data_IF_241803674720
#
_entry.id   IF_241803674720
#
_cell.length_a   1.000
_cell.length_b   1.000
_cell.length_c   1.000
_cell.angle_alpha   90.00
_cell.angle_beta   90.00
_cell.angle_gamma   90.00
#
_symmetry.space_group_name_H-M   'P 1'
#
loop_
_entity.id
_entity.type
_entity.pdbx_description
1 polymer ?
#
# COMPACT_ATOMS: atom_id res chain seq x y z
N UNK A 1 17.33 -6.73 -18.23
CA UNK A 1 16.00 -6.29 -17.99
C UNK A 1 15.37 -7.25 -18.31
N UNK A 2 14.76 -8.33 -17.43
CA UNK A 2 13.67 -9.67 -17.79
C UNK A 2 13.10 -9.82 -16.98
N UNK A 3 11.85 -8.17 -16.91
CA UNK A 3 10.18 -8.77 -16.50
C UNK A 3 9.44 -9.41 -17.09
N UNK A 4 8.52 -10.55 -17.13
CA UNK A 4 7.08 -10.78 -17.80
C UNK A 4 6.51 -9.49 -17.33
N UNK A 5 5.42 -9.54 -18.40
CA UNK A 5 3.84 -8.34 -18.07
C UNK A 5 3.56 -9.66 -16.61
N UNK A 6 3.45 -10.96 -16.51
CA UNK A 6 3.34 -11.06 -15.27
C UNK A 6 3.66 -11.04 -14.46
N UNK A 7 5.07 -10.96 -14.08
CA UNK A 7 5.61 -10.19 -12.75
C UNK A 7 5.28 -8.99 -12.90
N UNK A 8 5.62 -8.03 -13.87
CA UNK A 8 4.84 -6.51 -13.32
C UNK A 8 3.55 -6.11 -12.99
N UNK A 9 2.66 -7.12 -13.34
CA UNK A 9 1.27 -6.84 -12.99
C UNK A 9 1.17 -7.01 -11.31
N UNK A 10 2.29 -8.71 -11.33
CA UNK A 10 1.75 -9.09 -9.82
C UNK A 10 2.64 -8.14 -8.87
N UNK A 11 3.73 -7.30 -8.91
CA UNK A 11 4.24 -6.08 -8.31
C UNK A 11 3.59 -4.77 -8.17
N UNK A 12 2.71 -4.82 -9.08
CA UNK A 12 1.92 -3.65 -9.10
C UNK A 12 0.38 -3.55 -8.19
N UNK A 13 0.00 -5.26 -8.25
CA UNK A 13 -0.85 -5.81 -7.60
C UNK A 13 -0.56 -5.62 -5.96
N UNK A 14 0.97 -6.07 -5.72
CA UNK A 14 1.11 -6.25 -4.21
C UNK A 14 1.46 -4.68 -3.56
N UNK A 15 1.85 -3.83 -4.41
CA UNK A 15 1.95 -2.95 -4.21
C UNK A 15 0.82 -1.92 -3.88
N UNK A 16 -0.61 -2.19 -4.56
CA UNK A 16 -1.94 -1.71 -3.91
C UNK A 16 -2.40 -2.06 -3.15
N UNK A 17 -2.48 -3.69 -2.85
CA UNK A 17 -3.08 -4.07 -1.87
C UNK A 17 -2.81 -3.74 -0.51
N UNK A 18 -2.76 -3.22 0.08
CA UNK A 18 -1.70 -2.72 1.40
C UNK A 18 -3.33 -2.50 2.44
N UNK A 19 -2.43 -1.85 3.75
CA UNK A 19 -3.03 -1.73 4.97
C UNK A 19 -4.73 -0.57 4.59
N UNK A 20 -4.69 0.07 3.44
CA UNK A 20 -5.54 0.97 2.73
C UNK A 20 -6.91 0.38 2.74
N UNK A 21 -6.76 -1.26 2.22
CA UNK A 21 -7.79 -2.03 1.61
C UNK A 21 -9.22 -1.46 2.97
N UNK A 22 -8.38 -2.17 4.51
CA UNK A 22 -9.88 -1.61 5.54
C UNK A 22 -10.43 -0.35 5.91
N UNK A 23 -9.36 0.41 5.45
CA UNK A 23 -10.19 2.07 5.75
C UNK A 23 -11.08 2.01 4.65
N UNK A 24 -10.37 1.62 3.15
CA UNK A 24 -11.67 2.07 2.18
C UNK A 24 -12.85 0.72 1.94
N UNK A 25 -12.77 -0.37 2.79
CA UNK A 25 -14.30 -1.01 2.68
C UNK A 25 -14.83 -0.39 3.51
N UNK A 26 -14.57 0.68 5.14
CA UNK A 26 -14.78 1.00 5.96
C UNK A 26 -15.71 2.92 5.38
N UNK A 27 -15.28 3.03 4.58
CA UNK A 27 -15.70 4.42 3.94
C UNK A 27 -16.65 4.00 2.90
N UNK A 28 -16.18 3.01 2.12
CA UNK A 28 -17.38 2.65 1.31
C UNK A 28 -18.81 2.02 1.66
N UNK A 29 -18.39 1.50 2.88
CA UNK A 29 -19.92 1.28 3.79
C UNK A 29 -20.50 2.63 4.41
N UNK A 30 -20.14 3.34 4.72
CA UNK A 30 -20.68 4.81 4.83
C UNK A 30 -21.10 5.52 3.77
N UNK A 31 -20.19 5.63 2.35
CA UNK A 31 -21.46 5.95 1.67
C UNK A 31 -22.63 4.98 1.02
N UNK A 32 -23.16 3.59 1.32
CA UNK A 32 -23.79 3.21 1.34
C UNK A 32 -23.68 2.43 -0.54
N UNK A 33 -24.68 1.46 -0.72
CA UNK A 33 -24.46 0.18 -2.17
C UNK A 33 -24.59 0.84 -2.77
N UNK A 34 -25.37 1.91 -3.32
CA UNK A 34 -25.25 2.67 -4.63
C UNK A 34 -23.63 3.63 -4.69
N UNK A 35 -23.38 4.55 -3.84
CA UNK A 35 -22.46 5.59 -3.95
C UNK A 35 -21.34 5.25 -3.90
N UNK A 36 -21.00 4.26 -2.74
CA UNK A 36 -19.43 3.68 -2.55
C UNK A 36 -19.34 2.89 -3.69
N UNK A 37 -19.97 1.99 -4.16
CA UNK A 37 -19.20 0.85 -5.58
C UNK A 37 -19.46 2.32 -6.93
N UNK A 38 -20.31 3.16 -7.16
CA UNK A 38 -20.25 4.04 -7.91
C UNK A 38 -18.37 5.03 -7.71
N UNK A 39 -18.34 5.44 -6.34
CA UNK A 39 -17.49 6.47 -6.12
C UNK A 39 -15.96 5.20 -6.72
N UNK A 40 -15.82 3.94 -6.08
CA UNK A 40 -14.81 3.29 -6.15
C UNK A 40 -14.66 2.94 -7.91
N UNK A 41 -15.58 3.14 -8.85
CA UNK A 41 -15.61 3.15 -10.11
C UNK A 41 -15.02 4.32 -10.91
N UNK A 42 -16.13 5.64 -10.65
CA UNK A 42 -15.08 7.01 -10.63
C UNK A 42 -13.61 7.37 -9.90
N UNK A 43 -13.13 7.29 -9.35
CA UNK A 43 -11.57 6.68 -8.45
C UNK A 43 -10.99 5.61 -9.55
N UNK A 44 -11.00 5.08 -9.65
CA UNK A 44 -10.80 3.43 -10.44
C UNK A 44 -10.24 4.72 -12.12
N UNK A 45 -11.36 5.16 -12.85
CA UNK A 45 -10.97 5.78 -13.87
C UNK A 45 -10.24 6.72 -13.74
N UNK A 46 -10.41 7.55 -12.75
CA UNK A 46 -8.90 8.49 -12.44
C UNK A 46 -8.25 8.39 -12.42
N UNK A 47 -7.73 7.07 -11.53
CA UNK A 47 -6.58 6.34 -11.28
C UNK A 47 -5.77 5.72 -12.72
N UNK A 48 -6.48 5.28 -13.50
CA UNK A 48 -6.35 4.93 -14.70
C UNK A 48 -5.79 5.44 -15.63
N UNK A 49 -6.41 6.86 -15.55
CA UNK A 49 -6.41 7.93 -16.98
C UNK A 49 -4.85 8.64 -16.60
N UNK A 50 -4.67 8.51 -15.07
CA UNK A 50 -3.41 9.44 -14.35
C UNK A 50 -2.00 8.25 -14.72
N UNK A 51 -2.37 7.12 -14.49
CA UNK A 51 -1.55 5.96 -14.91
C UNK A 51 -1.33 6.38 -16.27
N UNK A 52 -2.30 6.22 -17.28
CA UNK A 52 -1.62 6.49 -18.41
C UNK A 52 -1.14 7.55 -19.29
N UNK A 53 -1.41 8.71 -18.62
CA UNK A 53 -0.46 10.17 -18.40
C UNK A 53 0.54 9.52 -17.72
N UNK A 54 1.12 9.48 -16.83
CA UNK A 54 2.50 9.02 -16.34
C UNK A 54 3.54 8.15 -17.14
N UNK A 55 2.50 7.19 -17.73
CA UNK A 55 3.49 5.77 -18.36
C UNK A 55 3.97 6.95 -20.25
N UNK A 56 2.68 8.04 -20.34
CA UNK A 56 3.41 8.99 -21.60
C UNK A 56 4.43 9.80 -21.45
N UNK A 57 4.94 10.37 -20.09
CA UNK A 57 5.25 11.28 -19.75
C UNK A 57 6.77 10.43 -19.55
N UNK A 58 6.47 9.35 -18.98
CA UNK A 58 7.75 8.46 -19.16
C UNK A 58 8.25 8.05 -20.00
N UNK A 59 7.93 7.90 -21.29
CA UNK A 59 8.28 7.42 -22.89
C UNK A 59 8.44 8.39 -23.59
N UNK A 60 8.05 9.92 -23.39
CA UNK A 60 8.56 11.27 -23.96
C UNK A 60 9.76 11.16 -23.83
N UNK A 61 10.61 11.87 -25.09
CA UNK A 61 10.21 12.14 -26.13
C UNK A 61 10.03 11.37 -27.51
N UNK A 62 10.72 10.08 -27.37
CA UNK A 62 11.00 9.09 -28.32
C UNK A 62 10.89 7.89 -27.03
N UNK A 63 9.89 7.18 -27.84
CA UNK A 63 9.10 5.61 -27.73
C UNK A 63 10.65 4.67 -27.50
N UNK A 64 11.39 4.69 -28.51
CA UNK A 64 12.10 3.81 -29.07
C UNK A 64 13.37 4.38 -29.10
N UNK A 65 13.93 5.59 -29.49
CA UNK A 65 15.37 5.70 -28.95
C UNK A 65 15.56 7.03 -28.50
N UNK A 66 14.99 7.49 -27.56
CA UNK A 66 14.91 8.54 -26.99
C UNK A 66 16.49 8.52 -25.68
N UNK A 67 17.25 9.69 -25.86
CA UNK A 67 18.31 9.07 -24.96
C UNK A 67 18.06 9.77 -23.24
N UNK A 68 16.90 9.96 -23.07
CA UNK A 68 16.87 10.45 -21.33
C UNK A 68 15.18 9.76 -20.88
N UNK A 69 15.25 8.55 -20.24
CA UNK A 69 13.92 8.21 -19.52
C UNK A 69 13.66 9.09 -18.28
N UNK A 70 12.90 9.52 -17.83
CA UNK A 70 12.49 10.24 -16.37
C UNK A 70 12.14 8.99 -15.19
N UNK A 71 13.15 8.28 -14.91
CA UNK A 71 12.35 7.14 -14.06
C UNK A 71 11.92 7.50 -12.56
N UNK A 72 11.89 8.76 -12.32
CA UNK A 72 10.70 9.65 -11.17
C UNK A 72 10.19 10.59 -11.52
N UNK A 73 8.80 10.18 -11.04
CA UNK A 73 7.87 11.53 -11.27
C UNK A 73 8.20 12.82 -10.98
N UNK A 74 9.04 12.79 -10.14
CA UNK A 74 9.73 14.12 -9.41
C UNK A 74 10.81 15.18 -11.00
N UNK A 75 11.26 14.41 -11.84
CA UNK A 75 12.21 14.12 -12.75
C UNK A 75 11.15 14.67 -13.65
N UNK A 76 10.52 13.89 -14.14
CA UNK A 76 8.81 14.06 -15.12
C UNK A 76 8.94 15.10 -15.20
N UNK A 77 8.31 15.81 -13.57
CA UNK A 77 7.17 17.21 -13.64
C UNK A 77 8.38 18.26 -13.67
N UNK A 78 9.76 17.91 -12.82
CA UNK A 78 10.66 18.77 -13.57
C UNK A 78 11.35 19.17 -14.87
N UNK A 79 11.10 18.23 -15.77
CA UNK A 79 11.12 18.30 -16.93
C UNK A 79 9.73 19.06 -18.19
N UNK A 80 8.73 18.71 -18.04
CA UNK A 80 7.98 19.05 -18.41
C UNK A 80 7.61 20.45 -17.79
N UNK A 81 7.20 20.55 -16.61
CA UNK A 81 6.49 21.75 -15.71
C UNK A 81 6.93 22.78 -15.01
N UNK A 82 8.68 22.49 -14.85
CA UNK A 82 9.68 23.26 -14.44
C UNK A 82 9.78 22.90 -13.08
N UNK A 83 11.13 23.51 -12.44
CA UNK A 83 11.60 23.46 -10.80
C UNK A 83 10.57 23.96 -10.03
N UNK A 84 9.54 24.81 -9.98
CA UNK A 84 8.51 25.51 -8.99
C UNK A 84 7.44 24.46 -8.65
N UNK A 85 6.83 23.55 -9.66
CA UNK A 85 5.93 22.29 -10.00
C UNK A 85 6.55 21.33 -9.45
N UNK A 86 7.81 20.91 -10.06
CA UNK A 86 8.63 19.70 -9.13
C UNK A 86 8.63 19.91 -7.93
N UNK A 87 8.82 20.78 -6.78
CA UNK A 87 9.29 21.39 -5.55
C UNK A 87 7.65 21.47 -5.23
N UNK A 88 6.95 21.64 -5.45
CA UNK A 88 5.12 21.22 -5.24
C UNK A 88 5.26 20.02 -5.09
N UNK A 89 4.99 18.99 -5.93
CA UNK A 89 5.26 17.79 -6.64
C UNK A 89 5.92 16.96 -5.44
N UNK A 90 7.17 17.08 -5.76
CA UNK A 90 8.32 16.54 -4.24
C UNK A 90 7.59 16.61 -3.19
N UNK A 91 6.75 18.01 -2.16
CA UNK A 91 6.15 17.87 -1.39
C UNK A 91 5.50 17.14 -0.79
N UNK A 92 4.38 16.67 -2.04
CA UNK A 92 3.04 15.89 -2.06
C UNK A 92 3.50 14.26 -1.63
N UNK A 93 4.48 14.61 -3.05
CA UNK A 93 4.85 12.71 -2.91
C UNK A 93 5.72 12.62 -1.28
N UNK A 94 6.39 13.39 -0.58
CA UNK A 94 6.86 13.22 1.25
C UNK A 94 6.16 12.56 1.94
N UNK A 95 5.13 13.85 1.69
CA UNK A 95 3.79 14.12 2.60
C UNK A 95 3.27 12.63 2.44
N UNK A 96 2.53 11.91 1.25
CA UNK A 96 2.55 10.90 0.92
C UNK A 96 2.98 9.31 1.80
N UNK A 97 4.31 9.60 1.11
CA UNK A 97 5.36 8.07 1.89
C UNK A 97 5.33 8.25 3.63
N UNK A 98 5.45 9.63 4.16
CA UNK A 98 5.40 10.10 5.61
C UNK A 98 4.12 9.75 6.64
N UNK A 99 2.78 9.89 5.63
CA UNK A 99 1.68 9.90 6.09
C UNK A 99 1.31 7.71 6.15
N UNK A 100 1.94 7.39 4.96
CA UNK A 100 1.98 5.86 4.69
C UNK A 100 2.89 5.00 5.60
N UNK A 101 4.12 5.43 5.78
CA UNK A 101 5.20 5.12 7.81
C UNK A 101 4.38 4.97 8.88
N UNK A 102 3.62 6.20 9.26
CA UNK A 102 2.99 6.70 10.41
C UNK A 102 1.64 5.53 9.99
N UNK A 103 0.82 5.18 9.08
CA UNK A 103 -0.18 4.75 8.92
C UNK A 103 0.28 2.99 9.03
N UNK A 104 1.46 2.65 8.50
CA UNK A 104 1.89 1.18 8.86
C UNK A 104 2.28 0.91 9.63
N UNK A 105 2.94 1.98 10.69
CA UNK A 105 3.28 1.67 11.86
C UNK A 105 2.65 1.67 13.13
N UNK A 106 1.12 2.18 12.63
CA UNK A 106 0.48 1.66 13.56
C UNK A 106 -0.65 0.59 13.60
N UNK A 107 -1.04 0.74 12.25
CA UNK A 107 -1.71 -0.84 11.93
C UNK A 107 -0.92 -1.86 12.71
N UNK A 108 0.86 -2.09 11.77
CA UNK A 108 0.98 -3.60 12.39
C UNK A 108 1.05 -2.87 14.10
N UNK A 109 1.28 -2.28 14.63
CA UNK A 109 1.83 -2.03 16.07
C UNK A 109 0.44 -3.08 16.89
N UNK A 110 -0.93 -1.97 16.05
CA UNK A 110 -2.28 -2.79 16.29
C UNK A 110 -2.63 -3.96 16.00
N UNK A 111 -2.31 -4.91 15.24
CA UNK A 111 -2.33 -6.06 14.97
C UNK A 111 -1.54 -6.83 15.54
N UNK A 112 -0.47 -6.49 16.12
CA UNK A 112 0.61 -7.23 16.57
C UNK A 112 -0.04 -7.61 18.16
N UNK A 113 -0.49 -5.90 18.92
CA UNK A 113 -1.14 -5.83 20.40
C UNK A 113 -2.45 -6.65 20.25
N UNK A 114 -3.16 -6.76 19.14
CA UNK A 114 -4.41 -7.80 18.91
C UNK A 114 -4.17 -9.37 18.97
N UNK A 115 -2.98 -10.23 18.23
CA UNK A 115 -2.83 -10.82 18.38
C UNK A 115 -2.28 -11.78 19.97
N UNK A 116 -1.49 -10.68 20.75
CA UNK A 116 -1.19 -11.18 21.90
C UNK A 116 -2.16 -11.66 22.74
N UNK A 117 -3.15 -10.90 22.53
CA UNK A 117 -4.15 -10.55 23.47
C UNK A 117 -5.19 -11.41 23.21
N UNK A 118 -5.16 -11.69 22.20
CA UNK A 118 -6.30 -13.22 21.82
C UNK A 118 -5.50 -14.79 22.26
N UNK A 119 -3.90 -14.54 22.04
CA UNK A 119 -3.04 -15.51 22.71
C UNK A 119 -3.19 -15.84 23.92
N UNK A 120 -3.27 -14.48 24.52
CA UNK A 120 -3.54 -14.34 26.20
C UNK A 120 -5.04 -15.09 26.83
N UNK A 121 -6.23 -14.24 26.14
CA UNK A 121 -7.50 -15.10 25.85
C UNK A 121 -7.73 -16.07 26.21
N UNK A 122 -6.78 -16.76 24.65
CA UNK A 122 -6.96 -18.43 24.76
C UNK A 122 -6.13 -19.34 26.39
N UNK A 123 -5.40 -18.61 26.46
CA UNK A 123 -4.69 -19.54 27.83
C UNK A 123 -5.14 -19.54 28.88
N UNK A 124 -5.35 -17.72 29.48
CA UNK A 124 -5.52 -17.88 30.72
C UNK A 124 -6.97 -17.23 30.69
N UNK A 125 -8.21 -17.59 29.95
CA UNK A 125 -9.29 -17.26 29.85
C UNK A 125 -9.74 -15.71 29.87
N UNK A 126 -11.23 -15.52 29.65
CA UNK A 126 -11.74 -14.01 29.80
C UNK A 126 -11.13 -13.05 30.52
N UNK A 127 -10.77 -14.06 32.11
CA UNK A 127 -10.53 -13.26 32.59
C UNK A 127 -9.09 -12.97 33.35
N UNK A 128 -8.37 -13.35 32.41
CA UNK A 128 -6.84 -13.22 32.45
C UNK A 128 -6.61 -11.56 32.17
N UNK A 129 -5.48 -10.79 33.16
CA UNK A 129 -5.30 -9.79 32.83
C UNK A 129 -3.77 -9.42 31.61
N UNK A 130 -4.69 -9.63 30.55
CA UNK A 130 -4.11 -9.39 29.09
C UNK A 130 -4.22 -8.28 28.96
N UNK A 131 -2.97 -7.08 29.36
CA UNK A 131 -2.86 -5.63 29.10
C UNK A 131 -1.30 -5.45 28.33
N UNK A 132 -1.33 -5.29 26.74
CA UNK A 132 0.12 -5.10 25.94
C UNK A 132 0.06 -3.65 25.72
N UNK A 133 0.92 -2.82 25.61
CA UNK A 133 1.02 -1.89 25.45
C UNK A 133 1.52 -1.06 23.91
N UNK A 134 1.04 -0.51 23.13
CA UNK A 134 1.46 -0.36 21.57
C UNK A 134 2.62 0.38 21.32
N UNK A 135 2.67 1.08 22.27
CA UNK A 135 4.56 2.17 21.81
C UNK A 135 5.44 1.09 21.66
N UNK A 136 5.56 0.13 23.00
CA UNK A 136 6.57 -0.84 22.59
C UNK A 136 6.49 -1.95 21.08
N UNK A 137 5.56 -2.04 20.60
CA UNK A 137 5.76 -2.71 19.17
C UNK A 137 5.81 -1.45 18.05
N UNK A 138 5.50 -0.13 18.46
CA UNK A 138 5.80 0.99 17.37
C UNK A 138 7.12 0.75 17.25
N UNK A 139 7.83 0.99 18.11
CA UNK A 139 9.38 1.10 18.43
C UNK A 139 10.06 0.25 17.53
N UNK A 140 9.73 -1.31 17.80
CA UNK A 140 10.01 -2.31 17.21
C UNK A 140 10.18 -2.25 16.03
N UNK A 141 8.70 -1.92 15.38
CA UNK A 141 8.40 -2.10 14.42
C UNK A 141 9.50 -0.78 13.58
N UNK A 142 9.27 0.61 14.05
CA UNK A 142 10.43 1.26 13.71
C UNK A 142 11.97 0.90 13.26
N UNK A 143 12.16 0.06 14.64
CA UNK A 143 13.87 -0.24 14.03
C UNK A 143 13.62 -1.36 12.77
N UNK A 144 13.33 -1.99 12.99
CA UNK A 144 12.64 -3.28 11.59
C UNK A 144 12.67 -2.85 10.43
N UNK A 145 12.13 -1.41 10.84
CA UNK A 145 11.97 -0.35 9.00
C UNK A 145 13.25 0.38 8.64
N UNK A 146 13.98 0.66 9.69
CA UNK A 146 15.15 1.01 9.36
C UNK A 146 16.40 0.10 8.89
N UNK A 147 16.43 -1.06 9.26
CA UNK A 147 16.64 -2.07 8.82
C UNK A 147 16.69 -2.37 7.51
N UNK A 148 15.41 -2.32 7.22
CA UNK A 148 14.77 -3.11 5.84
C UNK A 148 14.95 -2.26 4.85
N UNK A 149 15.20 -0.58 5.64
CA UNK A 149 15.41 0.04 4.63
C UNK A 149 17.24 0.16 3.98
N UNK A 150 17.90 -0.41 4.69
CA UNK A 150 19.17 -0.70 3.87
C UNK A 150 19.23 -1.54 2.79
N UNK A 151 18.19 -2.30 2.44
CA UNK A 151 18.27 -2.85 1.30
C UNK A 151 18.48 -2.17 -0.35
N UNK A 152 19.24 -2.68 -0.81
CA UNK A 152 19.78 -1.45 -1.84
C UNK A 152 19.03 -1.81 -3.27
N UNK A 153 18.44 -3.05 -3.17
CA UNK A 153 17.73 -3.36 -4.57
C UNK A 153 16.31 -4.62 -4.68
N UNK A 154 15.66 -4.09 -5.31
CA UNK A 154 14.64 -4.30 -5.84
C UNK A 154 14.00 -5.93 -5.86
N UNK A 155 15.16 -6.32 -6.83
CA UNK A 155 14.96 -8.15 -6.82
C UNK A 155 15.37 -8.82 -5.52
N UNK A 156 16.10 -7.90 -4.51
CA UNK A 156 16.21 -8.60 -2.96
C UNK A 156 14.54 -8.32 -2.43
N UNK A 157 13.92 -7.64 -2.59
CA UNK A 157 12.67 -7.33 -2.26
C UNK A 157 11.63 -8.49 -2.66
N UNK A 158 12.09 -9.13 -4.02
CA UNK A 158 10.67 -10.42 -4.25
C UNK A 158 9.88 -10.83 -3.84
N UNK A 159 11.17 -11.36 -2.58
CA UNK A 159 10.21 -12.37 -1.53
C UNK A 159 9.17 -11.79 -0.60
N UNK A 160 9.33 -10.17 -0.29
CA UNK A 160 8.42 -9.82 0.20
C UNK A 160 7.17 -9.08 -0.59
N UNK A 161 7.39 -9.02 -1.58
CA UNK A 161 6.22 -9.05 -2.60
C UNK A 161 5.39 -10.23 -2.64
N UNK A 162 5.86 -11.62 -2.96
CA UNK A 162 5.30 -12.90 -2.89
C UNK A 162 4.76 -13.06 -1.64
N UNK A 163 5.22 -12.73 -0.39
CA UNK A 163 4.02 -12.78 1.09
C UNK A 163 3.19 -11.89 0.95
N UNK A 164 3.69 -10.36 0.96
CA UNK A 164 2.44 -9.52 0.68
C UNK A 164 1.27 -9.96 -0.20
N UNK A 165 1.95 -10.70 -1.33
CA UNK A 165 0.72 -11.26 -2.01
C UNK A 165 -0.34 -12.09 -1.78
N UNK A 166 0.57 -12.71 -0.92
CA UNK A 166 -0.27 -14.23 -0.44
C UNK A 166 -1.03 -13.64 0.94
N UNK A 167 -0.65 -13.30 1.83
CA UNK A 167 -1.67 -12.17 2.74
C UNK A 167 -2.40 -11.41 2.77
N UNK A 168 -2.15 -10.56 1.27
CA UNK A 168 -3.27 -10.10 0.69
C UNK A 168 -4.64 -10.66 0.48
N UNK A 169 -4.40 -11.90 -0.35
CA UNK A 169 -5.85 -13.14 -0.76
C UNK A 169 -6.07 -13.66 0.48
N UNK A 170 -5.52 -14.24 1.19
CA UNK A 170 -6.00 -14.42 2.07
C UNK A 170 -7.03 -13.80 3.28
N UNK A 171 -6.75 -12.04 3.05
CA UNK A 171 -7.82 -11.45 3.49
C UNK A 171 -8.59 -11.37 3.23
N UNK A 172 -8.35 -10.90 1.70
CA UNK A 172 -9.88 -10.78 0.52
C UNK A 172 -10.54 -11.94 0.99
N UNK A 173 -10.16 -13.29 1.03
CA UNK A 173 -10.84 -14.76 1.30
C UNK A 173 -11.45 -14.85 2.62
N UNK A 174 -10.59 -14.10 3.38
CA UNK A 174 -11.87 -14.11 4.79
C UNK A 174 -12.48 -13.65 4.55
N UNK A 175 -12.56 -11.80 4.67
CA UNK A 175 -13.70 -10.69 4.50
C UNK A 175 -14.76 -11.39 3.77
N UNK A 176 -14.24 -11.78 2.24
CA UNK A 176 -15.34 -12.45 1.61
C UNK A 176 -16.11 -13.65 2.26
N UNK A 177 -15.38 -14.25 2.66
CA UNK A 177 -16.24 -15.78 3.46
C UNK A 177 -16.89 -15.01 4.65
N UNK A 178 -16.83 -14.03 5.87
CA UNK A 178 -17.41 -13.80 7.02
C UNK A 178 -18.56 -12.79 6.10
N UNK A 179 -18.52 -12.00 5.51
CA UNK A 179 -19.26 -11.08 4.35
C UNK A 179 -20.43 -11.87 4.17
N UNK A 180 -19.90 -13.18 3.51
CA UNK A 180 -21.18 -14.13 2.84
C UNK A 180 -21.74 -14.76 3.99
N UNK A 181 -21.26 -15.25 5.07
CA UNK A 181 -21.57 -15.95 5.93
C UNK A 181 -22.51 -14.86 7.10
N UNK A 182 -22.38 -13.85 7.52
CA UNK A 182 -23.43 -12.21 7.33
C UNK A 182 -24.93 -12.41 6.67
N UNK A 183 -24.91 -12.61 5.97
CA UNK A 183 -26.00 -12.03 4.70
C UNK A 183 -26.99 -13.65 4.48
N UNK A 184 -26.17 -14.02 4.87
CA UNK A 184 -27.39 -15.80 4.60
C UNK A 184 -27.91 -16.24 6.05
#
# INVERSE_FOLDING_TARGET
>A
MTGTIWTGIAHIITGVIGAGVLSLAWSTAQLGWIAGPLAILVFAAITQLSILLLCDCYRSPDPARGPTRNPSLIQAVNFYLGKTKQRICAIFVLESFYGGGIAYTIVTSSSVKAILRSNCYHEEGHDGNCKYGDNVFMVIFGLVQIIVSQIPDFHNMAWLSIIAAIMSFSYAFIGFGLGFATVI
#
